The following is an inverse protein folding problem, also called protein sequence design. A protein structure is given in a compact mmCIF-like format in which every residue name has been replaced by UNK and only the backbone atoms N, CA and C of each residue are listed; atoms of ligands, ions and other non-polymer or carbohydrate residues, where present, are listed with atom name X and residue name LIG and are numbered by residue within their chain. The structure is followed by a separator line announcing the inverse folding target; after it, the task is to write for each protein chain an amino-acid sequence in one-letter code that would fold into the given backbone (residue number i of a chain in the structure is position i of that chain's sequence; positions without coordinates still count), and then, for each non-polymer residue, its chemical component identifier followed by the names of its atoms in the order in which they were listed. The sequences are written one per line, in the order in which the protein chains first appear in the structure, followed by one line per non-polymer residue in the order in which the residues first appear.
data_IF_009858548064
#
_entry.id   IF_009858548064
#
_cell.length_a   1.000
_cell.length_b   1.000
_cell.length_c   1.000
_cell.angle_alpha   90.00
_cell.angle_beta   90.00
_cell.angle_gamma   90.00
#
_symmetry.space_group_name_H-M   'P 1'
#
loop_
_entity.id
_entity.type
_entity.pdbx_description
1 polymer ?
#
# COMPACT_ATOMS: atom_id res chain seq x y z
N UNK A 1 28.03 51.12 4.53
CA UNK A 1 26.47 50.52 5.17
C UNK A 1 25.74 49.57 4.35
N UNK A 2 25.96 48.19 4.77
CA UNK A 2 24.84 47.79 4.07
C UNK A 2 24.00 47.15 4.83
N UNK A 3 22.74 47.29 4.42
CA UNK A 3 21.26 46.99 5.49
C UNK A 3 21.11 45.35 5.05
N UNK A 4 21.50 44.31 5.46
CA UNK A 4 20.65 43.26 5.73
C UNK A 4 19.23 42.86 6.41
N UNK A 5 18.60 43.03 5.27
CA UNK A 5 17.26 42.62 5.82
C UNK A 5 17.32 40.84 5.43
N UNK A 6 17.35 40.13 6.78
CA UNK A 6 16.49 38.81 7.18
C UNK A 6 15.50 38.80 7.01
N UNK A 7 15.02 38.04 5.75
CA UNK A 7 13.27 37.60 5.84
C UNK A 7 13.14 36.09 6.43
N UNK A 8 12.64 36.57 8.05
CA UNK A 8 11.89 35.75 8.57
C UNK A 8 11.05 34.84 8.42
N UNK A 9 10.94 33.53 7.33
CA UNK A 9 9.88 32.92 6.99
C UNK A 9 9.30 32.02 8.04
N UNK A 10 8.28 32.46 8.33
CA UNK A 10 7.70 31.74 9.74
C UNK A 10 6.85 30.71 8.76
N UNK A 11 7.33 29.15 8.95
CA UNK A 11 6.63 28.19 8.13
C UNK A 11 5.41 28.15 9.74
N UNK A 12 4.60 28.26 8.99
CA UNK A 12 3.24 28.04 9.99
C UNK A 12 3.48 26.07 9.66
N UNK A 13 3.38 25.99 10.75
CA UNK A 13 3.42 24.60 10.68
C UNK A 13 1.88 24.01 11.27
N UNK A 14 1.10 23.89 9.84
CA UNK A 14 -0.44 23.76 10.19
C UNK A 14 -0.35 22.37 10.87
N UNK A 15 -0.48 22.86 11.78
CA UNK A 15 -1.10 21.21 12.62
C UNK A 15 -2.64 20.80 12.36
N UNK A 16 -2.66 19.65 12.07
CA UNK A 16 -3.73 19.46 11.60
C UNK A 16 -4.81 19.04 13.08
N UNK A 17 -5.97 20.09 12.54
CA UNK A 17 -6.89 20.02 13.92
C UNK A 17 -7.87 18.42 14.22
N UNK A 18 -6.74 17.58 14.89
CA UNK A 18 -7.56 16.17 15.49
C UNK A 18 -9.09 16.23 15.38
N UNK A 19 -9.94 17.54 15.74
CA UNK A 19 -10.91 17.30 16.36
C UNK A 19 -12.11 17.30 15.81
N UNK A 20 -11.60 18.21 14.56
CA UNK A 20 -12.59 18.21 13.41
C UNK A 20 -12.35 17.99 12.44
N UNK A 21 -11.38 17.07 11.89
CA UNK A 21 -10.97 16.87 10.65
C UNK A 21 -11.62 16.10 9.57
N UNK A 22 -12.88 15.70 8.67
CA UNK A 22 -13.63 14.97 8.04
C UNK A 22 -12.13 14.15 6.85
N UNK A 23 -12.11 12.96 7.13
CA UNK A 23 -11.41 12.03 6.31
C UNK A 23 -11.65 11.08 5.10
N UNK A 24 -11.38 11.40 4.08
CA UNK A 24 -12.10 10.25 3.16
C UNK A 24 -11.08 8.92 2.94
N UNK A 25 -11.18 7.65 3.05
CA UNK A 25 -10.86 6.99 2.93
C UNK A 25 -11.30 5.76 1.57
N UNK A 26 -10.83 5.77 0.59
CA UNK A 26 -11.56 4.31 -0.70
C UNK A 26 -10.96 3.78 -0.67
N UNK A 27 -11.45 2.32 -0.98
CA UNK A 27 -10.98 1.28 -0.28
C UNK A 27 -10.94 0.79 0.67
N UNK A 28 -11.83 1.99 1.70
CA UNK A 28 -11.64 1.49 3.03
C UNK A 28 -12.23 -0.05 3.97
N UNK A 29 -13.41 -0.67 3.16
CA UNK A 29 -13.26 -1.89 3.70
C UNK A 29 -12.28 -2.87 2.55
N UNK A 30 -11.20 -2.55 2.13
CA UNK A 30 -10.05 -3.59 1.43
C UNK A 30 -8.97 -3.58 2.50
N UNK A 31 -7.83 -4.57 2.46
CA UNK A 31 -7.15 -4.91 3.06
C UNK A 31 -6.24 -3.48 3.56
N UNK A 32 -5.52 -3.14 3.18
CA UNK A 32 -4.55 -1.84 3.73
C UNK A 32 -5.78 -0.49 4.69
N UNK A 33 -6.96 -0.11 3.25
CA UNK A 33 -7.46 1.02 3.84
C UNK A 33 -8.40 0.45 4.97
N UNK A 34 -8.99 -0.43 5.53
CA UNK A 34 -9.72 -1.26 6.63
C UNK A 34 -8.44 -0.91 8.02
N UNK A 35 -7.46 -1.38 7.52
CA UNK A 35 -6.30 -1.16 8.57
C UNK A 35 -5.98 0.74 9.00
N UNK A 36 -5.72 1.07 8.10
CA UNK A 36 -5.63 2.54 8.29
C UNK A 36 -6.75 3.43 8.92
N UNK A 37 -8.29 3.07 8.36
CA UNK A 37 -9.02 2.94 9.31
C UNK A 37 -9.11 2.66 10.92
N UNK A 38 -8.60 1.43 11.15
CA UNK A 38 -8.60 1.40 12.45
C UNK A 38 -7.30 1.76 12.86
N UNK A 39 -6.49 2.24 12.45
CA UNK A 39 -5.11 3.30 12.95
C UNK A 39 -5.46 4.50 12.87
N UNK A 40 -6.69 5.39 12.41
CA UNK A 40 -6.81 6.86 12.17
C UNK A 40 -7.91 6.81 13.45
N UNK A 41 -8.56 5.47 13.82
CA UNK A 41 -9.17 5.44 15.06
C UNK A 41 -8.48 5.51 16.53
N UNK A 42 -7.60 4.80 16.27
CA UNK A 42 -6.49 4.66 17.58
C UNK A 42 -6.11 5.79 17.60
N UNK A 43 -5.97 6.97 16.64
CA UNK A 43 -5.15 8.28 17.06
C UNK A 43 -6.36 9.50 17.14
N UNK A 44 -7.48 9.43 17.68
CA UNK A 44 -8.90 9.22 18.06
C UNK A 44 -9.39 10.41 16.94
N UNK A 45 -9.47 9.96 15.69
CA UNK A 45 -9.76 10.39 14.37
C UNK A 45 -11.25 9.31 13.79
N UNK A 46 -12.14 9.89 13.93
CA UNK A 46 -13.47 9.21 14.00
C UNK A 46 -14.54 9.96 12.86
N UNK A 47 -14.06 10.84 12.34
CA UNK A 47 -15.01 11.49 11.33
C UNK A 47 -14.32 11.40 10.27
N UNK A 48 -14.18 9.93 9.93
CA UNK A 48 -14.08 9.27 8.57
C UNK A 48 -15.19 9.00 7.82
N UNK A 49 -15.04 9.44 6.25
CA UNK A 49 -15.84 8.65 5.05
C UNK A 49 -15.44 7.38 4.42
N UNK A 50 -15.96 6.47 4.61
CA UNK A 50 -15.52 5.06 3.87
C UNK A 50 -16.32 4.91 3.06
N UNK A 51 -15.35 4.98 1.85
CA UNK A 51 -15.74 4.75 -0.10
C UNK A 51 -15.56 3.49 -0.54
N UNK A 52 -16.14 2.68 -0.69
CA UNK A 52 -15.42 1.32 -1.07
C UNK A 52 -17.14 0.68 -2.09
N UNK A 53 -16.92 -0.56 -2.56
CA UNK A 53 -18.53 -0.96 -3.25
C UNK A 53 -19.61 -1.63 -2.35
N UNK A 54 -19.12 -2.07 -1.12
CA UNK A 54 -19.63 -2.77 0.13
C UNK A 54 -20.75 -3.97 -0.52
N UNK A 55 -20.41 -4.36 -1.31
CA UNK A 55 -21.25 -5.46 -2.04
C UNK A 55 -20.70 -7.00 -1.53
N UNK A 56 -19.15 -7.28 -0.90
CA UNK A 56 -19.00 -8.48 -0.24
C UNK A 56 -19.19 -8.22 1.05
N UNK A 57 -19.66 -9.30 1.44
CA UNK A 57 -19.92 -9.22 3.13
C UNK A 57 -18.52 -9.96 3.76
N UNK A 58 -17.74 -10.59 3.65
CA UNK A 58 -16.48 -10.74 4.11
C UNK A 58 -16.06 -10.12 3.97
N UNK A 59 -15.60 -8.49 2.75
CA UNK A 59 -15.13 -7.67 2.78
C UNK A 59 -15.38 -6.71 3.99
N UNK A 60 -16.14 -6.95 4.13
CA UNK A 60 -17.27 -5.47 4.89
C UNK A 60 -16.86 -6.13 6.22
N UNK A 61 -16.42 -7.46 6.63
CA UNK A 61 -16.11 -7.63 7.82
C UNK A 61 -14.74 -6.55 8.27
N UNK A 62 -13.81 -6.37 7.21
CA UNK A 62 -13.21 -5.55 7.91
C UNK A 62 -12.98 -4.56 8.55
N UNK A 63 -14.51 -3.72 8.32
CA UNK A 63 -14.91 -2.33 9.21
C UNK A 63 -15.72 -2.56 9.96
N UNK A 64 -16.25 -3.59 10.29
CA UNK A 64 -17.64 -3.52 11.28
C UNK A 64 -17.12 -3.49 12.89
N UNK A 65 -15.64 -3.24 13.25
CA UNK A 65 -15.51 -2.94 14.67
C UNK A 65 -14.90 -1.46 14.44
N UNK A 66 -14.86 -0.37 13.16
CA UNK A 66 -14.27 0.73 13.06
C UNK A 66 -15.70 1.86 13.52
N UNK A 67 -14.80 3.19 14.22
CA UNK A 67 -15.63 4.00 14.05
C UNK A 67 -15.51 5.17 12.77
N UNK A 68 -16.87 5.41 12.07
CA UNK A 68 -16.52 6.45 10.93
C UNK A 68 -18.21 6.76 10.99
N UNK A 69 -17.88 8.40 10.28
CA UNK A 69 -18.95 9.02 9.87
C UNK A 69 -20.27 8.39 9.13
N UNK A 70 -19.67 8.07 8.38
CA UNK A 70 -20.57 7.18 7.08
C UNK A 70 -19.57 6.40 5.86
N UNK A 71 -20.81 5.98 5.29
CA UNK A 71 -20.33 4.71 4.32
C UNK A 71 -20.77 5.76 2.77
N UNK A 72 -20.03 5.48 1.71
CA UNK A 72 -20.54 6.29 0.37
C UNK A 72 -20.00 4.98 -0.71
N UNK A 73 -21.01 4.69 -1.50
CA UNK A 73 -20.71 3.76 -2.76
C UNK A 73 -19.81 4.37 -3.69
N UNK A 74 -18.53 3.85 -3.86
CA UNK A 74 -17.51 4.38 -4.76
C UNK A 74 -17.94 4.51 -6.29
N UNK A 75 -19.40 4.34 -6.73
CA UNK A 75 -20.01 4.97 -7.63
C UNK A 75 -20.29 6.34 -8.00
N UNK A 76 -20.88 6.51 -6.73
CA UNK A 76 -21.67 7.72 -6.43
C UNK A 76 -20.70 8.67 -5.26
N UNK A 77 -19.53 8.37 -5.29
CA UNK A 77 -18.22 9.05 -4.46
C UNK A 77 -17.96 10.29 -5.40
N UNK A 78 -18.07 10.38 -6.53
CA UNK A 78 -17.54 11.71 -7.31
C UNK A 78 -18.78 13.24 -7.13
N UNK A 79 -20.15 12.24 -7.08
CA UNK A 79 -21.22 13.39 -7.03
C UNK A 79 -21.38 13.84 -5.49
N UNK A 80 -21.37 12.67 -4.51
CA UNK A 80 -20.82 12.57 -3.04
C UNK A 80 -19.51 14.58 -2.38
N UNK A 81 -18.57 14.10 -3.40
CA UNK A 81 -17.31 14.74 -3.12
C UNK A 81 -17.91 16.07 -3.60
N UNK A 82 -18.31 16.50 -4.98
CA UNK A 82 -18.43 17.40 -5.40
C UNK A 82 -19.53 18.61 -4.73
N UNK A 83 -20.34 17.60 -3.53
CA UNK A 83 -21.32 18.33 -2.69
C UNK A 83 -20.94 19.04 -1.47
N UNK A 84 -19.92 17.90 -1.09
CA UNK A 84 -19.53 18.20 0.36
C UNK A 84 -17.95 18.15 0.11
N UNK A 85 -17.59 18.42 -0.40
CA UNK A 85 -16.11 18.68 -0.96
C UNK A 85 -15.42 20.01 0.52
N UNK A 86 -16.43 21.19 1.03
CA UNK A 86 -15.76 22.26 1.87
C UNK A 86 -15.61 21.42 3.16
N UNK A 87 -16.44 20.63 3.41
CA UNK A 87 -16.15 19.75 4.55
C UNK A 87 -14.90 18.49 4.73
N UNK A 88 -14.21 18.30 3.19
CA UNK A 88 -13.00 17.48 3.38
C UNK A 88 -11.61 18.00 3.30
N UNK A 89 -11.10 17.49 4.24
CA UNK A 89 -9.86 17.83 4.92
C UNK A 89 -8.89 17.22 4.14
N UNK A 90 -8.93 15.87 4.19
CA UNK A 90 -7.98 15.00 3.34
C UNK A 90 -8.42 13.92 2.85
N UNK A 91 -8.21 13.38 1.26
CA UNK A 91 -8.08 12.29 1.00
C UNK A 91 -6.96 11.04 0.60
N UNK A 92 -7.49 9.98 1.46
CA UNK A 92 -6.76 8.86 1.32
C UNK A 92 -6.91 7.75 0.60
N UNK A 93 -6.61 7.84 -1.09
CA UNK A 93 -7.01 6.98 -1.98
C UNK A 93 -6.13 5.82 -2.35
N UNK A 94 -6.92 4.64 -1.23
CA UNK A 94 -6.31 3.47 -1.61
C UNK A 94 -6.67 2.63 -2.18
N UNK A 95 -7.80 2.73 -2.38
CA UNK A 95 -9.01 2.17 -3.35
C UNK A 95 -8.71 1.67 -4.90
N UNK A 96 -8.04 0.35 -4.85
CA UNK A 96 -7.58 -0.31 -6.91
C UNK A 96 -8.43 -1.34 -6.71
N UNK A 97 -8.22 -1.95 -7.78
CA UNK A 97 -8.42 -3.33 -8.29
C UNK A 97 -7.16 -3.83 -8.46
N UNK A 98 -6.91 -4.88 -7.71
CA UNK A 98 -5.17 -5.32 -7.74
C UNK A 98 -4.86 -6.83 -7.74
N UNK A 99 -6.07 -7.35 -8.70
CA UNK A 99 -5.54 -8.63 -9.45
C UNK A 99 -4.40 -8.63 -10.24
N UNK A 100 -3.65 -9.07 -10.31
CA UNK A 100 -2.42 -9.12 -11.03
C UNK A 100 -2.60 -10.39 -12.37
N UNK A 101 -3.62 -10.55 -11.89
CA UNK A 101 -3.68 -12.54 -12.93
C UNK A 101 -5.11 -11.88 -13.72
N UNK A 102 -5.14 -10.60 -13.94
CA UNK A 102 -6.49 -10.42 -14.93
C UNK A 102 -5.64 -9.49 -15.82
N UNK A 103 -6.44 -9.51 -16.63
CA UNK A 103 -5.37 -9.25 -18.02
C UNK A 103 -6.24 -8.55 -18.61
N UNK A 104 -7.68 -7.70 -18.80
CA UNK A 104 -8.36 -7.23 -19.16
C UNK A 104 -8.10 -5.38 -18.77
N UNK A 105 -7.51 -4.86 -19.71
CA UNK A 105 -6.14 -3.74 -19.49
C UNK A 105 -7.85 -2.69 -19.10
N UNK A 106 -8.94 -3.16 -20.25
CA UNK A 106 -9.90 -2.15 -19.47
C UNK A 106 -10.49 -2.11 -18.06
N UNK A 107 -10.70 -2.87 -17.68
CA UNK A 107 -10.76 -2.99 -15.84
C UNK A 107 -10.23 -2.00 -15.38
N UNK A 108 -8.46 -2.27 -15.43
CA UNK A 108 -7.70 -1.16 -14.79
C UNK A 108 -7.44 0.01 -15.23
N UNK A 109 -8.25 0.12 -16.50
CA UNK A 109 -8.72 1.63 -16.94
C UNK A 109 -9.31 2.31 -16.60
N UNK A 110 -10.30 1.87 -16.16
CA UNK A 110 -11.24 2.03 -15.62
C UNK A 110 -11.19 2.66 -14.33
N UNK A 111 -11.52 1.12 -13.73
CA UNK A 111 -11.07 1.71 -12.08
C UNK A 111 -9.77 2.06 -11.05
N UNK A 112 -8.70 1.66 -12.00
CA UNK A 112 -7.71 2.72 -11.69
C UNK A 112 -7.14 3.84 -12.01
N UNK A 113 -6.89 3.98 -13.34
CA UNK A 113 -6.43 4.92 -13.98
C UNK A 113 -6.93 6.07 -14.20
N UNK A 114 -8.62 6.13 -14.34
CA UNK A 114 -9.21 7.02 -14.76
C UNK A 114 -9.79 7.29 -13.71
N UNK A 115 -10.26 6.35 -12.50
CA UNK A 115 -10.73 6.74 -11.24
C UNK A 115 -10.10 7.64 -10.75
N UNK A 116 -8.69 7.03 -10.46
CA UNK A 116 -7.71 8.09 -9.73
C UNK A 116 -7.34 9.24 -10.37
N UNK A 117 -7.39 9.70 -12.16
CA UNK A 117 -7.72 10.79 -12.25
C UNK A 117 -8.70 11.51 -11.99
N UNK A 118 -9.89 11.10 -11.61
CA UNK A 118 -11.06 11.65 -11.21
C UNK A 118 -10.94 12.42 -9.65
N UNK A 119 -10.01 11.25 -8.67
CA UNK A 119 -10.21 11.81 -7.67
C UNK A 119 -9.31 12.89 -7.41
N UNK A 120 -8.10 12.75 -8.52
CA UNK A 120 -6.67 14.45 -8.20
C UNK A 120 -7.64 15.14 -8.76
N UNK A 121 -8.02 15.75 -9.94
CA UNK A 121 -8.78 16.57 -10.21
C UNK A 121 -9.77 17.15 -9.48
N UNK A 122 -10.44 16.17 -8.39
CA UNK A 122 -10.95 16.84 -7.43
C UNK A 122 -10.20 17.48 -6.37
N UNK A 123 -9.25 17.00 -5.68
CA UNK A 123 -8.65 17.15 -5.24
C UNK A 123 -7.80 18.73 -5.53
N UNK A 124 -7.08 18.66 -6.62
CA UNK A 124 -6.51 19.84 -7.22
C UNK A 124 -7.64 20.78 -7.65
N UNK A 125 -9.11 20.88 -7.78
CA UNK A 125 -10.01 21.71 -7.66
C UNK A 125 -10.53 22.33 -6.63
N UNK A 126 -10.69 21.66 -5.47
CA UNK A 126 -10.90 21.83 -4.22
C UNK A 126 -9.96 22.04 -3.10
N UNK A 127 -8.81 22.23 -3.82
CA UNK A 127 -7.27 22.50 -2.67
C UNK A 127 -7.41 20.91 -1.40
N UNK A 128 -8.41 20.26 -1.73
CA UNK A 128 -7.96 18.83 -1.36
C UNK A 128 -6.55 18.43 -0.72
N UNK A 129 -5.91 18.02 0.28
CA UNK A 129 -4.57 17.11 0.03
C UNK A 129 -4.75 15.43 -0.11
N UNK A 130 -4.28 14.72 -0.94
CA UNK A 130 -4.22 13.73 -1.82
C UNK A 130 -3.22 13.02 -1.33
N UNK A 131 -3.18 11.38 -0.45
CA UNK A 131 -2.38 10.51 -0.33
C UNK A 131 -3.13 9.66 -1.70
N UNK A 132 -2.28 8.51 -2.50
CA UNK A 132 -2.44 7.47 -3.38
C UNK A 132 -1.72 6.26 -3.73
N UNK A 133 -2.68 4.88 -3.62
CA UNK A 133 -1.80 3.81 -3.84
C UNK A 133 -1.25 3.71 -5.04
N UNK A 134 0.03 3.95 -5.20
CA UNK A 134 0.86 3.33 -6.56
C UNK A 134 1.45 2.16 -6.26
N UNK A 135 2.32 1.59 -6.72
CA UNK A 135 2.75 -0.35 -6.23
C UNK A 135 4.49 0.02 -6.81
N UNK A 136 4.96 -0.56 -6.20
CA UNK A 136 6.53 -1.31 -6.66
C UNK A 136 6.21 -2.13 -7.95
N UNK A 137 4.81 -2.53 -8.57
CA UNK A 137 4.44 -3.43 -9.64
C UNK A 137 5.16 -2.58 -11.00
N UNK A 138 5.20 -0.80 -10.56
CA UNK A 138 5.61 -0.11 -11.52
C UNK A 138 7.30 -0.18 -12.55
N UNK A 139 7.91 -0.51 -11.34
CA UNK A 139 9.71 -0.81 -11.83
C UNK A 139 9.77 -2.43 -12.63
N UNK A 140 8.75 -2.97 -13.02
CA UNK A 140 8.81 -4.30 -13.82
C UNK A 140 9.66 -5.20 -13.20
N UNK A 141 11.07 -5.18 -14.07
CA UNK A 141 11.97 -6.32 -13.97
C UNK A 141 13.53 -5.32 -12.75
N UNK A 142 12.99 -4.17 -12.39
CA UNK A 142 14.29 -3.71 -11.81
C UNK A 142 15.11 -3.10 -12.57
N UNK A 143 14.94 -2.92 -14.43
CA UNK A 143 15.81 -2.38 -14.64
C UNK A 143 16.81 -0.73 -14.74
N UNK A 144 16.04 -0.41 -14.01
CA UNK A 144 16.35 1.72 -13.76
C UNK A 144 16.42 1.53 -12.00
N UNK A 145 16.41 -0.09 -11.06
CA UNK A 145 16.35 0.17 -9.44
C UNK A 145 15.19 0.00 -9.22
N UNK A 146 14.64 -0.30 -7.79
CA UNK A 146 13.58 0.46 -7.13
C UNK A 146 13.79 1.96 -6.46
N UNK A 147 13.73 2.59 -7.25
CA UNK A 147 14.39 4.09 -6.62
C UNK A 147 13.01 4.78 -7.31
N UNK A 148 12.47 5.93 -6.17
CA UNK A 148 11.49 7.18 -6.50
C UNK A 148 11.95 7.95 -7.11
N UNK A 149 12.27 8.20 -7.77
CA UNK A 149 13.36 9.30 -8.75
C UNK A 149 12.03 9.52 -9.61
N UNK A 150 11.17 11.09 -9.98
CA UNK A 150 10.71 11.39 -11.04
C UNK A 150 11.13 11.24 -12.39
N UNK A 151 12.25 11.26 -12.62
CA UNK A 151 13.14 11.33 -14.36
C UNK A 151 13.06 9.62 -14.46
N UNK A 152 12.92 8.57 -14.11
CA UNK A 152 12.79 7.31 -14.73
C UNK A 152 11.06 6.40 -14.69
N UNK A 153 10.72 7.35 -14.06
CA UNK A 153 8.84 6.75 -14.32
C UNK A 153 8.37 6.28 -15.74
N UNK A 154 8.85 7.57 -16.85
CA UNK A 154 8.95 7.22 -18.34
C UNK A 154 9.25 5.96 -18.66
N UNK A 155 10.39 5.56 -18.01
CA UNK A 155 11.46 4.54 -18.17
C UNK A 155 10.84 3.19 -18.35
N UNK A 156 10.00 3.48 -17.01
CA UNK A 156 9.50 1.97 -16.07
C UNK A 156 8.81 0.86 -17.26
N UNK A 157 9.37 0.12 -16.77
CA UNK A 157 8.14 -0.87 -18.16
C UNK A 157 7.70 -2.27 -16.94
N UNK A 158 6.06 -1.92 -16.59
CA UNK A 158 5.50 -2.49 -15.78
C UNK A 158 5.30 -4.25 -16.66
N UNK A 159 5.06 -5.62 -15.44
CA UNK A 159 4.99 -6.73 -16.52
C UNK A 159 3.58 -7.07 -16.72
N UNK A 160 2.59 -6.47 -16.18
CA UNK A 160 1.25 -6.76 -16.14
C UNK A 160 0.62 -5.26 -16.47
N UNK A 161 -0.35 -5.96 -17.01
CA UNK A 161 -1.69 -4.66 -17.08
C UNK A 161 -2.17 -3.21 -15.61
N UNK A 162 -1.90 -4.27 -14.14
CA UNK A 162 -1.71 -3.66 -12.91
C UNK A 162 -1.02 -2.43 -12.91
N UNK A 163 -0.18 -3.26 -12.87
CA UNK A 163 1.20 -2.48 -13.08
C UNK A 163 1.65 -0.87 -13.96
N UNK A 164 1.17 -1.34 -15.25
CA UNK A 164 0.64 -0.53 -16.01
C UNK A 164 -0.40 0.80 -15.59
N UNK A 165 -1.57 0.37 -15.23
CA UNK A 165 -2.30 1.13 -14.82
C UNK A 165 -1.66 2.27 -13.59
N UNK A 166 -0.97 2.01 -12.92
CA UNK A 166 -0.40 2.55 -11.78
C UNK A 166 0.90 3.81 -12.25
N UNK A 167 1.29 3.10 -13.22
CA UNK A 167 2.47 3.63 -14.16
C UNK A 167 2.43 4.82 -15.03
N UNK A 168 1.25 4.61 -15.47
CA UNK A 168 0.44 5.02 -16.30
C UNK A 168 0.02 6.48 -15.46
N UNK A 169 -0.65 5.96 -14.49
CA UNK A 169 -1.44 7.55 -13.53
C UNK A 169 -0.17 8.08 -12.93
N UNK A 170 0.87 7.33 -12.55
CA UNK A 170 2.17 8.07 -12.21
C UNK A 170 3.01 9.10 -12.91
N UNK A 171 2.69 8.86 -14.24
CA UNK A 171 3.26 9.81 -15.73
C UNK A 171 2.18 10.55 -15.87
N UNK A 172 1.11 10.36 -15.53
CA UNK A 172 0.04 11.72 -15.74
C UNK A 172 0.11 12.36 -14.25
N UNK A 173 0.40 12.39 -13.61
CA UNK A 173 0.18 13.40 -12.41
C UNK A 173 1.62 14.22 -12.25
N UNK A 174 1.93 13.57 -12.38
CA UNK A 174 3.75 14.04 -12.15
C UNK A 174 3.69 15.35 -13.58
N UNK A 175 2.79 15.33 -14.43
CA UNK A 175 2.94 16.23 -15.99
C UNK A 175 1.64 17.31 -15.67
N UNK A 176 0.81 17.29 -14.66
CA UNK A 176 -0.25 18.28 -14.46
C UNK A 176 0.30 19.67 -13.52
N UNK A 177 0.01 20.45 -14.46
CA UNK A 177 0.10 22.07 -14.07
C UNK A 177 -0.33 22.26 -12.36
N UNK A 178 -1.65 21.99 -12.50
CA UNK A 178 -2.53 22.17 -11.47
C UNK A 178 -2.86 20.46 -10.40
N UNK A 179 -2.20 20.89 -9.35
CA UNK A 179 -1.94 19.74 -8.43
C UNK A 179 -2.89 19.85 -7.33
N UNK A 180 -3.24 18.51 -6.43
CA UNK A 180 -3.62 18.55 -5.02
C UNK A 180 -2.79 19.85 -3.94
N UNK A 181 -3.09 20.31 -3.13
CA UNK A 181 -1.91 21.33 -2.48
C UNK A 181 -0.67 20.57 -1.76
N UNK A 182 -0.89 19.75 -1.37
CA UNK A 182 -0.12 18.17 -1.30
C UNK A 182 -0.66 17.08 -1.50
N UNK A 183 0.62 16.31 -1.80
CA UNK A 183 0.21 14.93 -2.81
C UNK A 183 1.15 13.85 -2.26
N UNK A 184 1.05 12.54 -2.13
CA UNK A 184 2.23 11.35 -1.96
C UNK A 184 1.63 10.68 -2.93
N UNK A 185 2.32 9.90 -3.80
CA UNK A 185 2.37 8.75 -4.69
C UNK A 185 3.05 7.41 -4.03
N UNK A 186 2.49 6.13 -3.04
CA UNK A 186 3.15 5.29 -2.50
C UNK A 186 3.22 4.41 -3.35
N UNK A 187 4.62 3.67 -3.70
CA UNK A 187 4.60 3.00 -4.51
C UNK A 187 4.04 1.87 -2.84
N UNK A 188 3.92 1.16 -2.77
CA UNK A 188 3.30 -0.23 -1.92
C UNK A 188 4.63 -1.30 -2.71
N UNK A 189 5.53 -1.63 -1.52
CA UNK A 189 6.21 -2.86 -1.81
C UNK A 189 5.30 -4.26 -1.49
N UNK A 190 6.05 -5.01 -0.86
CA UNK A 190 4.93 -6.38 -0.78
C UNK A 190 4.44 -6.56 0.44
N UNK A 191 2.93 -5.68 1.06
CA UNK A 191 2.16 -5.53 2.31
C UNK A 191 1.58 -6.66 2.49
N UNK A 192 1.91 -7.48 4.08
CA UNK A 192 1.31 -8.26 4.16
C UNK A 192 1.11 -7.68 5.81
N UNK A 193 -0.12 -8.45 6.18
CA UNK A 193 -0.80 -8.10 7.36
C UNK A 193 -2.64 -8.65 7.60
N UNK A 194 -3.08 -8.31 9.04
CA UNK A 194 -4.64 -8.80 9.51
C UNK A 194 -5.61 -8.17 7.89
N UNK A 195 -6.53 -8.29 8.06
CA UNK A 195 -7.70 -8.01 6.99
C UNK A 195 -7.49 -8.28 6.02
N UNK A 196 -6.69 -9.81 5.53
CA UNK A 196 -6.30 -10.53 3.96
C UNK A 196 -7.30 -11.41 3.93
N UNK A 197 -8.40 -12.12 5.03
CA UNK A 197 -9.31 -13.08 4.37
C UNK A 197 -10.33 -12.62 3.24
N UNK A 198 -10.47 -11.98 2.57
CA UNK A 198 -11.27 -11.65 1.74
C UNK A 198 -10.43 -11.83 -0.18
N UNK A 199 -9.44 -12.05 0.57
CA UNK A 199 -8.35 -11.48 -0.80
C UNK A 199 -8.15 -12.95 -1.48
N UNK A 200 -8.28 -14.19 -1.08
CA UNK A 200 -8.33 -15.63 -1.88
C UNK A 200 -6.91 -15.73 -2.15
N UNK A 201 -6.66 -15.97 -3.78
CA UNK A 201 -5.49 -16.27 -4.33
C UNK A 201 -4.32 -15.05 -3.86
N UNK A 202 -4.92 -13.58 -3.97
CA UNK A 202 -3.84 -12.39 -3.84
C UNK A 202 -3.47 -12.01 -2.21
N UNK A 203 -3.96 -13.06 -1.50
CA UNK A 203 -4.04 -12.67 -0.05
C UNK A 203 -2.15 -13.38 0.15
N UNK A 204 -1.38 -12.78 1.11
CA UNK A 204 0.39 -12.60 1.39
C UNK A 204 0.46 -14.08 1.19
N UNK A 205 1.97 -14.72 0.93
CA UNK A 205 2.49 -15.63 1.61
C UNK A 205 2.25 -15.74 3.09
N UNK A 206 2.51 -15.37 2.96
CA UNK A 206 2.14 -15.68 5.33
C UNK A 206 1.16 -16.22 5.36
N UNK A 207 0.16 -15.38 4.57
CA UNK A 207 -1.39 -16.11 4.64
C UNK A 207 -1.71 -17.65 4.05
N UNK A 208 -1.18 -17.70 2.87
CA UNK A 208 -0.99 -19.02 2.45
C UNK A 208 -0.16 -20.15 3.21
N UNK A 209 0.99 -19.54 3.82
CA UNK A 209 1.88 -20.57 4.48
C UNK A 209 1.11 -21.20 5.49
N UNK A 210 0.38 -20.41 6.82
CA UNK A 210 -0.24 -20.31 7.82
C UNK A 210 -1.22 -21.40 6.81
N UNK A 211 -1.72 -21.20 6.13
CA UNK A 211 -3.02 -22.26 6.03
C UNK A 211 -2.74 -23.65 5.32
N UNK A 212 -1.44 -23.72 5.05
CA UNK A 212 -0.81 -24.90 4.52
C UNK A 212 -0.24 -25.67 5.56
N UNK A 213 0.64 -24.95 6.57
CA UNK A 213 0.75 -25.26 8.00
C UNK A 213 -0.18 -25.97 8.68
N UNK A 214 -1.08 -25.57 9.20
CA UNK A 214 -2.38 -26.17 9.52
C UNK A 214 -3.04 -27.29 8.84
N UNK A 215 -3.32 -27.08 7.62
CA UNK A 215 -3.95 -28.45 7.00
C UNK A 215 -2.65 -29.02 6.73
N UNK A 216 -1.50 -29.20 6.36
CA UNK A 216 -0.86 -30.27 5.65
C UNK A 216 0.51 -30.40 6.62
N UNK A 217 1.23 -29.53 7.13
CA UNK A 217 2.23 -29.73 8.31
C UNK A 217 3.64 -28.59 7.13
N UNK A 218 3.05 -28.60 6.02
CA UNK A 218 4.29 -28.16 5.51
C UNK A 218 4.22 -26.58 4.24
N UNK A 219 5.05 -26.48 4.07
CA UNK A 219 4.96 -25.02 3.07
C UNK A 219 5.16 -25.43 1.86
N UNK A 220 4.70 -25.11 0.36
CA UNK A 220 5.11 -24.97 -0.87
C UNK A 220 5.82 -23.72 -1.59
N UNK A 221 7.47 -23.99 -1.84
CA UNK A 221 7.78 -22.40 -2.38
C UNK A 221 8.41 -23.14 -3.58
N UNK A 222 8.28 -22.25 -4.63
CA UNK A 222 8.93 -22.44 -5.52
C UNK A 222 10.14 -22.70 -5.74
N UNK A 223 10.78 -23.41 -6.75
CA UNK A 223 12.12 -23.70 -6.87
C UNK A 223 12.90 -22.21 -8.01
N UNK A 224 14.14 -22.55 -7.94
CA UNK A 224 14.29 -21.60 -8.80
C UNK A 224 15.09 -21.75 -10.45
N UNK A 225 14.13 -21.07 -11.55
CA UNK A 225 15.01 -21.37 -12.67
C UNK A 225 16.41 -20.39 -13.08
N UNK A 226 17.15 -19.87 -11.93
CA UNK A 226 17.78 -19.01 -12.51
C UNK A 226 19.38 -19.85 -11.52
N UNK A 227 20.25 -19.58 -12.04
CA UNK A 227 21.87 -20.11 -11.17
C UNK A 227 21.89 -19.33 -9.98
N UNK A 228 21.91 -17.84 -10.12
CA UNK A 228 22.03 -16.86 -9.31
C UNK A 228 20.89 -16.64 -7.98
N UNK A 229 20.49 -17.95 -7.75
CA UNK A 229 19.53 -17.67 -6.74
C UNK A 229 19.34 -19.33 -6.70
N UNK A 230 19.33 -19.70 -4.95
CA UNK A 230 18.79 -21.35 -4.78
C UNK A 230 16.95 -21.08 -4.72
N UNK A 231 16.45 -22.49 -4.46
CA UNK A 231 15.32 -22.70 -4.13
C UNK A 231 14.76 -22.05 -2.79
N UNK A 232 13.70 -21.20 -3.07
CA UNK A 232 13.01 -20.22 -2.60
C UNK A 232 13.72 -19.16 -1.65
N UNK A 233 14.90 -18.51 -2.45
CA UNK A 233 16.30 -17.83 -1.80
C UNK A 233 15.42 -16.48 -2.77
N UNK A 234 14.37 -16.61 -3.72
CA UNK A 234 14.26 -15.24 -4.16
C UNK A 234 13.61 -14.48 -3.43
N UNK A 235 14.15 -13.15 -3.29
CA UNK A 235 13.83 -11.60 -2.37
C UNK A 235 12.27 -10.68 -2.84
N UNK A 236 12.01 -10.75 -1.16
CA UNK A 236 11.23 -9.35 -1.64
C UNK A 236 11.33 -8.57 -0.51
N UNK A 237 11.13 -7.48 -0.69
CA UNK A 237 10.58 -6.35 0.28
C UNK A 237 9.30 -6.48 1.14
N UNK A 238 9.14 -7.17 2.23
CA UNK A 238 7.90 -7.52 2.74
C UNK A 238 8.03 -6.67 3.83
N UNK A 239 6.66 -5.31 3.61
CA UNK A 239 6.34 -4.30 4.65
C UNK A 239 5.21 -4.66 5.31
N UNK A 240 5.14 -4.82 7.03
CA UNK A 240 3.91 -4.91 7.88
C UNK A 240 2.69 -3.99 7.27
N UNK A 241 1.68 -4.18 7.12
CA UNK A 241 0.20 -3.26 6.74
C UNK A 241 0.18 -2.12 7.79
N UNK A 242 0.53 -2.31 9.42
CA UNK A 242 0.48 -1.62 10.50
C UNK A 242 1.33 -0.54 10.32
N UNK A 243 2.98 -0.67 9.71
CA UNK A 243 3.94 -0.02 9.36
C UNK A 243 3.62 1.05 7.94
N UNK A 244 2.72 0.41 7.13
CA UNK A 244 2.36 1.07 6.02
C UNK A 244 1.20 1.96 6.39
N UNK A 245 0.39 2.00 7.44
CA UNK A 245 -0.42 2.95 8.15
C UNK A 245 0.35 4.14 8.47
N UNK A 246 1.46 3.91 9.79
CA UNK A 246 1.85 4.83 9.99
C UNK A 246 3.01 5.71 9.48
N UNK A 247 3.42 5.09 8.45
CA UNK A 247 4.01 5.60 7.10
C UNK A 247 2.67 7.04 6.60
N UNK A 248 1.98 6.55 6.29
CA UNK A 248 0.74 6.91 5.59
C UNK A 248 -0.14 8.40 6.63
N UNK A 249 -0.04 8.24 7.95
CA UNK A 249 -0.51 8.89 8.73
C UNK A 249 0.93 10.16 8.61
N UNK A 250 2.45 9.93 8.84
CA UNK A 250 3.13 10.81 9.30
C UNK A 250 3.26 11.63 7.87
N UNK A 251 3.23 11.02 6.50
CA UNK A 251 2.90 11.73 5.71
C UNK A 251 1.52 12.64 5.41
N UNK A 252 0.18 12.62 5.98
CA UNK A 252 -0.65 13.51 6.49
C UNK A 252 -0.45 14.32 7.38
N UNK A 253 0.43 13.89 7.85
CA UNK A 253 0.64 14.94 9.50
C UNK A 253 1.28 15.95 9.04
N UNK A 254 2.92 15.70 8.50
CA UNK A 254 4.24 16.40 8.09
C UNK A 254 4.16 17.07 6.51
N UNK A 255 3.36 16.50 5.63
CA UNK A 255 2.76 16.96 4.12
C UNK A 255 4.38 17.78 3.72
N UNK A 256 5.80 16.61 3.01
CA UNK A 256 6.66 17.08 2.97
C UNK A 256 6.65 16.97 1.65
N UNK A 257 7.52 17.52 0.70
CA UNK A 257 7.57 17.38 -0.36
C UNK A 257 6.62 16.66 -1.14
N UNK A 258 5.43 17.51 -1.92
CA UNK A 258 4.80 16.34 -2.84
C UNK A 258 5.41 15.51 -3.72
N UNK A 259 5.32 14.09 -4.05
CA UNK A 259 6.05 13.50 -4.76
C UNK A 259 5.79 11.55 -4.78
N UNK A 260 6.28 11.25 -5.76
CA UNK A 260 6.39 9.71 -5.25
C UNK A 260 6.97 9.02 -4.63
N UNK A 261 7.06 7.97 -3.45
CA UNK A 261 7.57 7.69 -2.22
C UNK A 261 7.39 6.33 -2.41
N UNK A 262 8.35 5.63 -2.27
CA UNK A 262 8.84 4.35 -1.75
C UNK A 262 7.97 3.87 -0.41
N UNK A 263 7.24 2.56 -0.71
CA UNK A 263 7.31 2.10 1.06
C UNK A 263 7.08 0.73 0.86
N UNK A 264 7.93 0.54 1.30
CA UNK A 264 8.68 -0.84 2.00
C UNK A 264 9.71 -0.94 2.74
N UNK A 265 10.15 -1.67 3.64
CA UNK A 265 11.03 -1.48 4.37
C UNK A 265 12.74 -1.47 4.34
N UNK A 266 13.11 -1.39 3.14
CA UNK A 266 14.78 -0.92 2.67
C UNK A 266 15.30 -2.87 2.97
N UNK A 267 14.94 -3.77 3.39
CA UNK A 267 15.11 -5.02 3.81
C UNK A 267 14.44 -5.94 2.96
N UNK A 268 15.18 -6.50 1.40
CA UNK A 268 14.74 -7.52 1.03
C UNK A 268 15.08 -8.74 2.20
N UNK A 269 13.67 -10.17 2.00
CA UNK A 269 13.90 -11.30 2.46
C UNK A 269 14.17 -12.07 1.97
N UNK A 270 13.91 -13.58 1.99
CA UNK A 270 13.94 -14.59 0.80
C UNK A 270 12.63 -15.26 1.42
N UNK A 271 11.92 -16.26 0.60
CA UNK A 271 10.37 -16.64 1.29
C UNK A 271 11.11 -17.80 1.76
N UNK A 272 11.97 -18.30 1.82
CA UNK A 272 12.13 -19.23 2.94
C UNK A 272 12.64 -18.69 4.65
N UNK A 273 12.75 -17.35 4.68
CA UNK A 273 12.65 -16.87 5.86
C UNK A 273 11.58 -16.46 6.39
N UNK A 274 10.74 -15.97 5.53
CA UNK A 274 9.04 -16.00 5.41
C UNK A 274 8.49 -16.98 5.86
N UNK A 275 8.71 -18.47 5.11
CA UNK A 275 8.20 -19.63 5.53
C UNK A 275 8.61 -19.93 7.19
N UNK A 276 9.91 -20.04 7.44
CA UNK A 276 10.41 -20.41 8.66
C UNK A 276 9.70 -19.52 9.82
N UNK A 277 9.89 -18.15 9.36
CA UNK A 277 9.03 -17.09 10.65
C UNK A 277 7.64 -17.20 10.45
N UNK A 278 7.00 -18.10 9.66
CA UNK A 278 5.29 -18.37 9.75
C UNK A 278 5.75 -19.91 10.46
N UNK A 279 6.17 -20.89 10.30
CA UNK A 279 6.20 -22.26 11.34
C UNK A 279 6.75 -21.69 12.65
N UNK A 280 7.75 -20.55 13.04
CA UNK A 280 8.07 -20.33 14.61
C UNK A 280 6.80 -19.56 15.04
N UNK A 281 5.97 -18.87 14.26
CA UNK A 281 4.87 -18.02 15.15
C UNK A 281 3.93 -19.62 15.23
N UNK A 282 3.80 -20.53 14.65
CA UNK A 282 2.34 -21.43 15.23
C UNK A 282 3.42 -22.58 15.85
N UNK A 283 4.86 -22.17 16.11
CA UNK A 283 5.61 -23.53 17.05
C UNK A 283 5.85 -24.88 16.65
N UNK A 284 5.68 -24.34 15.35
CA UNK A 284 6.42 -26.09 14.47
C UNK A 284 7.93 -26.07 13.89
N UNK A 285 8.33 -26.48 13.46
CA UNK A 285 9.60 -26.79 12.88
C UNK A 285 9.34 -26.85 11.64
N UNK A 286 10.10 -26.41 10.90
CA UNK A 286 9.71 -25.60 9.55
C UNK A 286 10.25 -27.43 8.33
N UNK A 287 9.02 -27.65 7.70
CA UNK A 287 8.92 -28.63 6.38
C UNK A 287 8.61 -27.72 5.41
N UNK A 288 9.78 -27.46 4.42
CA UNK A 288 9.79 -26.58 3.27
C UNK A 288 9.70 -27.71 2.01
N UNK A 289 8.86 -28.03 1.08
CA UNK A 289 8.77 -28.73 -0.33
C UNK A 289 8.89 -27.39 -1.62
N UNK A 290 9.86 -27.59 -2.35
CA UNK A 290 9.96 -26.96 -3.29
C UNK A 290 9.24 -27.84 -4.62
N UNK A 291 8.56 -26.63 -5.24
CA UNK A 291 7.73 -27.14 -6.32
C UNK A 291 8.44 -26.33 -7.30
N UNK A 292 8.21 -27.03 -8.46
CA UNK A 292 8.40 -25.92 -9.88
C UNK A 292 7.50 -24.82 -9.87
N UNK A 293 8.01 -23.67 -10.42
CA UNK A 293 7.34 -22.45 -10.63
C UNK A 293 6.05 -22.11 -11.71
N UNK A 294 5.06 -22.32 -12.27
CA UNK A 294 4.15 -22.28 -13.12
C UNK A 294 5.43 -21.66 -14.22
N UNK A 295 4.90 -22.15 -15.50
CA UNK A 295 5.05 -21.93 -16.85
C UNK A 295 4.85 -20.94 -17.34
N UNK A 296 3.24 -20.06 -17.52
CA UNK A 296 2.83 -19.26 -17.24
C UNK A 296 3.16 -17.67 -16.77
N UNK A 297 4.04 -17.96 -15.50
CA UNK A 297 4.50 -16.58 -14.74
C UNK A 297 6.09 -16.95 -14.63
N UNK A 298 6.90 -17.76 -15.13
CA UNK A 298 8.29 -18.04 -14.98
C UNK A 298 9.06 -16.68 -15.35
N UNK A 299 8.60 -16.58 -16.76
CA UNK A 299 9.61 -15.66 -17.31
C UNK A 299 9.33 -14.26 -16.79
N UNK A 300 8.17 -13.84 -16.17
CA UNK A 300 7.83 -12.61 -15.68
C UNK A 300 8.24 -12.58 -13.96
N UNK A 301 8.29 -13.84 -13.59
CA UNK A 301 8.68 -13.75 -12.34
C UNK A 301 9.79 -12.88 -11.73
N UNK A 302 9.65 -11.77 -10.72
CA UNK A 302 10.95 -11.36 -10.18
C UNK A 302 11.32 -12.10 -9.24
N UNK A 303 12.64 -12.19 -8.89
CA UNK A 303 13.78 -12.66 -8.40
C UNK A 303 14.13 -11.75 -7.19
N UNK A 304 13.88 -10.49 -7.19
CA UNK A 304 14.49 -9.59 -6.44
C UNK A 304 13.61 -8.20 -6.53
N UNK A 305 13.29 -7.91 -5.18
CA UNK A 305 12.70 -6.42 -5.26
C UNK A 305 13.14 -5.88 -3.51
N UNK A 306 13.73 -4.53 -3.59
CA UNK A 306 14.21 -3.80 -2.66
C UNK A 306 13.89 -2.40 -2.55
N UNK A 307 13.15 -1.79 -1.70
CA UNK A 307 12.60 -0.37 -2.03
C UNK A 307 14.00 0.68 -1.41
N UNK A 308 14.25 1.43 -2.55
CA UNK A 308 15.25 2.67 -2.00
C UNK A 308 14.15 3.79 -0.77
N UNK A 309 14.86 3.59 0.46
CA UNK A 309 13.69 4.32 1.32
C UNK A 309 14.55 5.80 1.53
N UNK A 310 15.51 6.17 0.37
CA UNK A 310 16.38 7.38 1.09
C UNK A 310 15.10 8.94 1.75
N UNK A 311 14.48 8.71 0.11
CA UNK A 311 13.26 9.81 0.00
C UNK A 311 12.64 9.99 1.59
N UNK A 312 12.36 9.23 1.96
CA UNK A 312 11.35 8.67 3.05
C UNK A 312 11.87 9.55 4.14
N UNK A 313 13.49 8.49 4.17
CA UNK A 313 14.00 9.39 5.73
C UNK A 313 14.11 10.59 5.18
N UNK A 314 14.78 10.94 4.17
CA UNK A 314 14.86 12.40 4.09
C UNK A 314 13.60 13.71 4.52
N UNK A 315 12.68 13.01 4.53
CA UNK A 315 11.37 13.32 4.89
C UNK A 315 11.10 13.14 6.19
N UNK A 316 11.79 12.88 6.91
CA UNK A 316 12.27 12.89 8.46
C UNK A 316 11.05 11.78 9.09
N UNK A 317 10.74 10.53 7.84
CA UNK A 317 10.29 9.66 8.69
C UNK A 317 11.96 8.55 9.13
N UNK A 318 11.30 8.46 10.78
CA UNK A 318 12.68 7.59 11.68
C UNK A 318 12.07 6.72 12.52
N UNK A 319 11.14 6.43 12.22
CA UNK A 319 9.90 5.36 12.78
C UNK A 319 10.93 3.96 12.28
N UNK A 320 11.44 3.11 12.90
CA UNK A 320 11.87 1.64 12.54
C UNK A 320 10.47 0.96 12.13
N UNK A 321 11.29 0.12 10.83
CA UNK A 321 9.70 -0.90 10.31
C UNK A 321 10.31 -1.96 11.19
N UNK A 322 8.63 -2.67 11.11
CA UNK A 322 8.63 -4.04 11.86
C UNK A 322 9.29 -4.78 11.27
N UNK A 323 10.44 -5.74 11.71
CA UNK A 323 10.96 -7.05 11.42
C UNK A 323 9.80 -8.28 10.52
N UNK A 324 10.18 -8.90 9.79
CA UNK A 324 9.40 -9.76 8.74
C UNK A 324 9.29 -10.69 10.13
N UNK A 325 9.89 -11.35 11.18
CA UNK A 325 9.65 -12.51 12.36
C UNK A 325 8.95 -11.33 13.03
N UNK A 326 9.23 -10.31 13.78
CA UNK A 326 8.23 -9.65 14.56
C UNK A 326 6.49 -9.54 14.36
N UNK A 327 6.49 -9.09 12.35
CA UNK A 327 4.94 -8.47 11.81
C UNK A 327 4.55 -10.03 11.49
N UNK A 328 5.54 -11.46 11.29
CA UNK A 328 4.90 -12.79 10.84
C UNK A 328 4.18 -12.99 11.97
N UNK A 329 5.22 -12.79 13.32
CA UNK A 329 4.31 -12.88 14.94
C UNK A 329 3.30 -12.57 15.39
N UNK A 330 2.94 -11.36 14.78
CA UNK A 330 1.97 -10.49 15.19
C UNK A 330 0.89 -10.73 14.18
N UNK A 331 1.02 -10.61 13.11
CA UNK A 331 -0.29 -11.57 12.27
C UNK A 331 -0.30 -13.11 12.46
N UNK A 332 0.27 -13.51 12.43
CA UNK A 332 -0.29 -15.45 12.82
C UNK A 332 -0.57 -15.28 14.45
N UNK A 333 -0.16 -14.86 15.16
CA UNK A 333 -0.52 -15.49 16.37
C UNK A 333 -1.81 -14.63 16.68
N UNK A 334 -2.20 -13.33 16.58
CA UNK A 334 -3.24 -12.61 17.04
C UNK A 334 -4.28 -12.08 16.00
N UNK A 335 -4.17 -12.36 15.11
CA UNK A 335 -5.29 -12.73 13.80
C UNK A 335 -5.74 -13.89 13.11
N UNK A 336 -4.37 -14.52 12.54
CA UNK A 336 -4.63 -15.67 11.51
C UNK A 336 -5.73 -17.13 13.00
N UNK A 337 -4.44 -17.87 13.71
CA UNK A 337 -4.66 -18.39 14.91
C UNK A 337 -6.14 -18.01 15.30
N UNK A 338 -6.84 -16.97 15.86
CA UNK A 338 -7.62 -16.27 16.46
C UNK A 338 -8.99 -16.08 15.45
N UNK A 339 -8.84 -15.77 14.20
CA UNK A 339 -9.70 -15.93 13.27
C UNK A 339 -10.32 -14.29 13.20
N UNK A 340 -9.31 -13.33 13.53
CA UNK A 340 -9.61 -11.64 14.59
C UNK A 340 -9.57 -10.61 12.79
N UNK A 341 -10.08 -9.88 13.01
CA UNK A 341 -9.77 -8.76 12.14
C UNK A 341 -9.05 -7.92 13.06
N UNK A 342 -8.22 -7.02 12.62
CA UNK A 342 -7.61 -5.50 13.13
C UNK A 342 -8.71 -4.45 13.45
#
# INVERSE_FOLDING_TARGET
VFNKYVVYFTIEIITFDKKNSMIVVTGAAGFIGSVLTGRLNQDGLTDLVLVDSFLSQEKNRNIENKSFTSKVDRAVFFDWLDSNHEQVDFVLHIGARTDTTEFDKAVFDKLNLNYTKEVWKRCANYDIPLIYASSAATYGLGEFGYIDDHEIVEKLKPLNPYGESKNDFDKWALKQDKQPPFWAGLKFFNVYGPNEFHKGRMASVIFHAFHQIEHTGKVKLFKSHRPDFKDGEQLRDFVYVKDVANVIIFLMNKRPVSGLYNLGTGKARTFVDLAKATFEAVDKQPVIEFIDTPADIRDKYQYFTQANMNKLIAAGYDTPFTSLENGVDDYVRNYLSVGKYY
#
